data_IF_145381118131
#
_entry.id   IF_145381118131
#
_cell.length_a   1.000
_cell.length_b   1.000
_cell.length_c   1.000
_cell.angle_alpha   90.00
_cell.angle_beta   90.00
_cell.angle_gamma   90.00
#
_symmetry.space_group_name_H-M   'P 1'
#
loop_
_entity.id
_entity.type
_entity.pdbx_description
1 polymer ?
#
# COMPACT_ATOMS: atom_id res chain seq x y z
N UNK A 1 -19.69 4.45 7.11
CA UNK A 1 -19.20 3.08 8.26
C UNK A 1 -18.49 2.07 8.09
N UNK A 2 -18.97 1.65 6.57
CA UNK A 2 -17.86 0.13 5.90
C UNK A 2 -17.24 0.60 4.93
N UNK A 3 -16.94 2.15 4.70
CA UNK A 3 -15.89 2.53 3.83
C UNK A 3 -14.74 3.47 4.53
N UNK A 4 -15.54 3.64 5.69
CA UNK A 4 -13.64 3.66 7.12
C UNK A 4 -13.00 2.59 7.61
N UNK A 5 -14.12 1.60 7.68
CA UNK A 5 -13.35 0.17 8.25
C UNK A 5 -12.54 0.13 7.33
N UNK A 6 -13.20 0.04 5.84
CA UNK A 6 -11.86 -0.40 4.54
C UNK A 6 -10.47 0.22 4.89
N UNK A 7 -10.84 2.02 5.36
CA UNK A 7 -9.70 2.86 5.12
C UNK A 7 -8.76 2.53 6.15
N UNK A 8 -9.00 2.11 7.38
CA UNK A 8 -8.30 1.40 8.27
C UNK A 8 -7.46 0.33 8.11
N UNK A 9 -8.25 -0.90 7.65
CA UNK A 9 -7.94 -2.07 6.86
C UNK A 9 -6.60 -1.87 6.08
N UNK A 10 -6.94 -0.93 5.13
CA UNK A 10 -5.58 -0.80 3.88
C UNK A 10 -4.70 -0.02 4.63
N UNK A 11 -4.89 1.14 5.02
CA UNK A 11 -3.43 1.32 6.03
C UNK A 11 -2.51 0.57 6.38
N UNK A 12 -3.51 -0.67 7.40
CA UNK A 12 -2.70 -1.23 8.23
C UNK A 12 -1.83 -2.14 7.16
N UNK A 13 -2.37 -2.28 6.16
CA UNK A 13 -1.97 -3.44 5.09
C UNK A 13 -0.69 -2.55 4.21
N UNK A 14 -0.80 -1.88 3.54
CA UNK A 14 0.25 -0.73 3.38
C UNK A 14 1.11 -0.62 4.05
N UNK A 15 1.15 0.26 5.42
CA UNK A 15 2.13 -0.21 6.41
C UNK A 15 3.01 -1.07 6.29
N UNK A 16 2.30 -2.62 6.93
CA UNK A 16 3.05 -3.77 6.73
C UNK A 16 3.93 -4.06 4.80
N UNK A 17 3.47 -3.51 3.97
CA UNK A 17 3.71 -3.83 2.89
C UNK A 17 5.25 -2.87 2.66
N UNK A 18 4.95 -1.77 3.16
CA UNK A 18 6.00 -0.78 2.87
C UNK A 18 7.24 -1.13 3.94
N UNK A 19 7.28 -1.25 4.85
CA UNK A 19 7.98 -2.05 6.07
C UNK A 19 8.85 -3.53 5.40
N UNK A 20 8.35 -4.64 4.92
CA UNK A 20 8.37 -5.46 3.98
C UNK A 20 9.67 -5.18 2.85
N UNK A 21 8.90 -4.13 1.77
CA UNK A 21 9.57 -3.39 1.07
C UNK A 21 10.82 -3.00 1.05
N UNK A 22 11.01 -1.97 1.88
CA UNK A 22 11.85 -1.16 2.86
C UNK A 22 12.86 -2.13 3.38
N UNK A 23 12.56 -3.36 3.75
CA UNK A 23 13.50 -4.26 4.91
C UNK A 23 14.20 -5.60 3.65
N UNK A 24 13.89 -5.40 2.79
CA UNK A 24 14.02 -6.37 1.70
C UNK A 24 15.63 -7.07 2.13
N UNK A 25 16.71 -5.93 1.77
CA UNK A 25 18.06 -6.62 2.47
C UNK A 25 18.04 -7.40 3.99
N UNK A 26 17.09 -7.29 4.36
CA UNK A 26 17.36 -8.24 5.72
C UNK A 26 17.14 -9.88 5.36
N UNK A 27 15.93 -9.99 4.46
CA UNK A 27 16.01 -11.28 3.74
C UNK A 27 17.17 -11.81 3.37
N UNK A 28 17.69 -10.84 2.35
CA UNK A 28 19.29 -11.47 1.75
C UNK A 28 20.46 -11.51 2.52
N UNK A 29 20.50 -11.01 3.63
CA UNK A 29 21.37 -11.12 4.98
C UNK A 29 20.58 -12.67 5.05
N UNK A 30 19.88 -12.71 5.62
CA UNK A 30 19.59 -13.92 6.70
C UNK A 30 19.81 -15.33 5.19
N UNK A 31 19.26 -15.26 3.93
CA UNK A 31 19.74 -16.01 3.14
C UNK A 31 20.19 -15.44 1.74
N UNK A 32 21.66 -15.44 2.30
CA UNK A 32 22.33 -14.99 0.89
C UNK A 32 22.87 -15.89 -0.39
N UNK A 33 22.07 -15.69 -1.46
CA UNK A 33 22.37 -16.12 -2.51
C UNK A 33 23.59 -15.55 -3.37
N UNK A 34 24.65 -16.77 -3.92
CA UNK A 34 25.67 -16.69 -4.32
C UNK A 34 25.16 -16.66 -5.74
N UNK A 35 25.07 -16.00 -6.19
CA UNK A 35 24.92 -15.44 -7.95
C UNK A 35 25.11 -14.35 -8.21
N UNK A 36 25.17 -13.67 -9.73
CA UNK A 36 25.88 -12.67 -10.26
C UNK A 36 24.58 -11.95 -11.13
N UNK A 37 24.51 -11.19 -10.98
CA UNK A 37 23.05 -10.32 -12.39
C UNK A 37 24.32 -8.83 -12.66
N UNK A 38 24.19 -8.74 -13.78
CA UNK A 38 24.66 -7.64 -14.49
C UNK A 38 26.06 -7.23 -14.17
N UNK A 39 26.62 -8.57 -13.77
CA UNK A 39 27.89 -8.02 -13.00
C UNK A 39 28.03 -7.94 -11.47
N UNK A 40 27.18 -7.45 -10.58
CA UNK A 40 26.49 -7.48 -9.39
C UNK A 40 26.46 -8.78 -8.44
N UNK A 41 26.61 -8.79 -7.41
CA UNK A 41 26.22 -9.85 -6.53
C UNK A 41 25.26 -9.76 -6.45
N UNK A 42 23.93 -10.48 -6.46
CA UNK A 42 22.62 -10.61 -6.60
C UNK A 42 22.37 -10.33 -4.94
N UNK A 43 22.63 -10.57 -3.85
CA UNK A 43 22.66 -10.14 -2.42
C UNK A 43 22.27 -8.80 -1.94
N UNK A 44 23.07 -8.18 -3.13
CA UNK A 44 23.24 -6.43 -3.11
C UNK A 44 22.26 -6.32 -4.27
N UNK A 45 22.51 -5.95 -5.20
CA UNK A 45 21.55 -5.72 -6.66
C UNK A 45 20.26 -5.49 -6.69
N UNK A 46 19.57 -6.94 -5.75
CA UNK A 46 18.21 -7.23 -6.06
C UNK A 46 17.74 -6.22 -4.93
N UNK A 47 18.36 -6.64 -3.22
CA UNK A 47 17.38 -5.67 -2.52
C UNK A 47 17.41 -4.02 -2.51
N UNK A 48 18.30 -4.06 -3.23
CA UNK A 48 18.47 -2.53 -3.88
C UNK A 48 17.20 -1.99 -5.02
N UNK A 49 17.05 -2.83 -5.91
CA UNK A 49 16.22 -2.54 -6.80
C UNK A 49 14.92 -3.08 -5.93
N UNK A 50 14.53 -3.58 -5.17
CA UNK A 50 13.59 -4.30 -4.72
C UNK A 50 12.94 -2.62 -3.66
N UNK A 51 13.65 -2.02 -3.05
CA UNK A 51 13.71 -0.96 -1.97
C UNK A 51 13.30 0.02 -3.03
N UNK A 52 14.29 0.05 -4.48
CA UNK A 52 13.54 1.87 -4.85
C UNK A 52 12.44 1.50 -5.59
N UNK A 53 12.20 0.42 -6.44
CA UNK A 53 10.85 0.12 -7.62
C UNK A 53 9.77 -0.04 -6.84
N UNK A 54 9.90 -1.05 -5.73
CA UNK A 54 8.83 -1.44 -5.23
C UNK A 54 8.41 -0.56 -4.02
N UNK A 55 9.33 0.63 -3.45
CA UNK A 55 8.89 1.97 -2.84
C UNK A 55 7.78 2.13 -4.03
N UNK A 56 8.07 2.56 -5.01
CA UNK A 56 7.73 3.90 -5.75
C UNK A 56 6.81 3.27 -6.29
N UNK A 57 6.38 1.74 -6.80
CA UNK A 57 5.26 1.37 -7.00
C UNK A 57 4.03 1.21 -5.77
N UNK A 58 4.95 0.75 -5.09
CA UNK A 58 3.32 1.02 -3.65
C UNK A 58 2.79 2.29 -3.35
N UNK A 59 3.47 3.38 -3.50
CA UNK A 59 3.26 4.42 -3.42
C UNK A 59 2.06 4.83 -4.72
N UNK A 60 2.30 4.44 -6.03
CA UNK A 60 1.23 4.70 -6.79
C UNK A 60 -0.03 4.32 -6.53
N UNK A 61 0.13 2.76 -6.21
CA UNK A 61 -0.90 1.83 -5.77
C UNK A 61 -1.43 2.39 -3.88
N UNK A 62 -0.64 2.64 -3.32
CA UNK A 62 -1.59 3.63 -2.16
C UNK A 62 -2.16 4.57 -2.69
N UNK A 63 -2.08 5.84 -3.58
CA UNK A 63 -2.59 6.87 -4.32
C UNK A 63 -3.50 6.31 -4.75
N UNK A 64 -3.54 5.21 -5.79
CA UNK A 64 -4.80 4.98 -6.27
C UNK A 64 -6.37 4.30 -5.59
N UNK A 65 -5.45 3.61 -4.92
CA UNK A 65 -6.06 2.50 -3.99
C UNK A 65 -7.39 3.93 -2.78
N UNK A 66 -6.39 4.42 -2.23
CA UNK A 66 -6.88 5.67 -1.26
C UNK A 66 -8.16 6.69 -1.88
N UNK A 67 -7.28 7.08 -3.26
CA UNK A 67 -8.45 8.07 -3.42
C UNK A 67 -9.70 7.35 -3.72
N UNK A 68 -9.82 5.92 -4.16
CA UNK A 68 -10.81 5.91 -4.25
C UNK A 68 -11.68 5.26 -2.99
N UNK A 69 -10.81 4.69 -1.92
CA UNK A 69 -11.46 4.75 -0.89
C UNK A 69 -12.06 5.78 -0.51
N UNK A 70 -11.74 7.08 -0.54
CA UNK A 70 -12.11 8.58 -0.33
C UNK A 70 -13.66 8.72 -1.17
N UNK A 71 -13.60 8.10 -2.61
CA UNK A 71 -14.73 8.13 -3.26
C UNK A 71 -15.90 7.36 -2.50
N UNK A 72 -15.34 6.41 -1.96
CA UNK A 72 -16.62 5.55 -1.66
C UNK A 72 -17.02 6.07 -0.25
N UNK A 73 -16.35 6.81 0.68
CA UNK A 73 -16.53 7.78 2.05
C UNK A 73 -17.68 8.82 1.75
N UNK A 74 -17.67 9.65 0.50
CA UNK A 74 -18.19 10.71 0.23
C UNK A 74 -19.36 10.31 -0.37
N UNK A 75 -19.02 9.59 -1.30
CA UNK A 75 -20.94 8.50 -1.52
C UNK A 75 -21.64 7.83 -0.46
N UNK A 76 -20.97 7.29 0.59
CA UNK A 76 -21.35 7.05 1.52
C UNK A 76 -22.07 7.80 2.51
N UNK A 77 -21.54 8.93 2.65
CA UNK A 77 -21.73 10.44 3.14
C UNK A 77 -23.22 10.91 2.80
N UNK A 78 -22.63 11.30 1.37
CA UNK A 78 -24.01 12.11 0.90
C UNK A 78 -25.13 11.23 1.27
N UNK A 79 -25.33 10.04 0.80
CA UNK A 79 -26.57 8.87 0.88
C UNK A 79 -27.35 8.85 2.08
N UNK A 80 -26.29 9.15 3.25
CA UNK A 80 -26.47 9.06 4.76
C UNK A 80 -27.14 10.68 4.91
N UNK A 81 -26.57 11.63 4.17
CA UNK A 81 -27.45 12.75 4.59
C UNK A 81 -28.50 13.13 3.71
N UNK A 82 -29.25 12.95 2.22
CA UNK A 82 -30.06 12.70 1.43
C UNK A 82 -31.23 11.85 2.59
N UNK A 83 -30.75 10.80 3.12
CA UNK A 83 -31.59 10.16 4.42
C UNK A 83 -32.26 10.98 4.98
N UNK A 84 -31.54 11.30 5.32
CA UNK A 84 -32.28 12.29 6.93
C UNK A 84 -33.21 13.36 6.62
N UNK A 85 -32.58 13.97 5.45
CA UNK A 85 -33.20 15.58 4.58
C UNK A 85 -34.90 14.67 4.71
N UNK A 86 -34.73 13.80 3.79
CA UNK A 86 -36.22 12.71 3.28
C UNK A 86 -37.07 12.50 4.80
N UNK A 87 -36.46 12.18 5.83
CA UNK A 87 -37.35 12.19 6.89
C UNK A 87 -37.87 12.99 8.00
N UNK A 88 -37.42 14.61 7.63
CA UNK A 88 -37.96 15.46 7.91
C UNK A 88 -38.72 16.32 6.75
N UNK A 89 -39.20 16.05 6.16
CA UNK A 89 -40.43 16.34 5.12
C UNK A 89 -41.51 15.42 5.65
#
# INVERSE_FOLDING_TARGET
MKAYKKEVQFTIWMTAAFILVGNVGLIFSIFPVDAMLLGFPVMYIVPILMGWFGVFLLTLIAGKIGNRIDDEIDRENDALGNADEVKEV
#
